data_IF_597471265083
#
_entry.id   IF_597471265083
#
_cell.length_a   1.000
_cell.length_b   1.000
_cell.length_c   1.000
_cell.angle_alpha   90.00
_cell.angle_beta   90.00
_cell.angle_gamma   90.00
#
_symmetry.space_group_name_H-M   'P 1'
#
loop_
_entity.id
_entity.type
_entity.pdbx_description
1 polymer ?
#
# COMPACT_ATOMS: atom_id res chain seq x y z
N UNK A 1 15.29 -22.13 3.09
CA UNK A 1 15.63 -21.91 4.55
C UNK A 1 17.15 -22.04 4.51
N UNK A 2 17.91 -22.98 4.17
CA UNK A 2 19.25 -23.49 4.72
C UNK A 2 20.02 -22.44 3.90
N UNK A 3 19.15 -21.76 2.87
CA UNK A 3 20.50 -20.81 2.02
C UNK A 3 20.51 -19.37 3.29
N UNK A 4 19.37 -19.08 3.54
CA UNK A 4 19.68 -17.46 4.27
C UNK A 4 20.02 -17.65 4.83
N UNK A 5 19.92 -18.89 6.12
CA UNK A 5 21.09 -19.40 7.45
C UNK A 5 22.37 -19.23 7.13
N UNK A 6 22.62 -19.99 6.13
CA UNK A 6 24.05 -19.41 5.87
C UNK A 6 24.32 -18.08 4.85
N UNK A 7 23.49 -17.26 4.63
CA UNK A 7 23.58 -15.81 3.99
C UNK A 7 23.80 -15.08 4.90
N UNK A 8 23.35 -15.16 6.32
CA UNK A 8 23.23 -14.27 7.68
C UNK A 8 24.47 -14.54 8.01
N UNK A 9 24.88 -16.24 8.30
CA UNK A 9 26.22 -16.43 8.99
C UNK A 9 27.58 -15.22 7.80
N UNK A 10 27.39 -15.63 6.41
CA UNK A 10 28.19 -14.90 5.78
C UNK A 10 28.26 -13.62 6.13
N UNK A 11 27.29 -12.62 6.28
CA UNK A 11 27.11 -11.74 6.51
C UNK A 11 27.30 -11.08 7.40
N UNK A 12 27.01 -11.60 8.73
CA UNK A 12 27.90 -11.61 10.08
C UNK A 12 29.58 -11.52 10.09
N UNK A 13 29.82 -12.30 9.07
CA UNK A 13 31.51 -12.35 9.32
C UNK A 13 32.00 -11.34 8.42
N UNK A 14 31.10 -11.02 7.24
CA UNK A 14 31.56 -9.55 6.85
C UNK A 14 31.35 -8.35 7.67
N UNK A 15 30.43 -7.94 8.48
CA UNK A 15 29.86 -7.26 10.01
C UNK A 15 31.27 -7.14 10.43
N UNK A 16 31.66 -8.33 10.54
CA UNK A 16 32.48 -8.10 11.78
C UNK A 16 33.66 -7.97 11.41
N UNK A 17 34.27 -8.56 10.22
CA UNK A 17 36.30 -8.36 9.77
C UNK A 17 35.88 -7.13 9.12
N UNK A 18 34.92 -6.60 8.30
CA UNK A 18 34.89 -5.17 7.54
C UNK A 18 34.07 -4.38 7.49
N UNK A 19 33.32 -3.63 8.98
CA UNK A 19 32.00 -3.11 9.30
C UNK A 19 31.77 -1.77 7.76
N UNK A 20 33.53 -1.19 7.58
CA UNK A 20 33.44 0.09 6.33
C UNK A 20 33.25 -0.74 5.14
N UNK A 21 32.76 -2.17 4.81
CA UNK A 21 32.60 -2.60 3.39
C UNK A 21 30.93 -2.05 2.99
N UNK A 22 30.99 -1.55 2.03
CA UNK A 22 29.83 -0.84 1.66
C UNK A 22 29.20 -1.83 0.77
N UNK A 23 27.51 -1.79 1.15
CA UNK A 23 26.41 -2.36 0.21
C UNK A 23 26.00 -3.73 0.76
N UNK A 24 26.44 -4.58 1.80
CA UNK A 24 26.20 -5.72 2.10
C UNK A 24 24.72 -5.84 3.04
N UNK A 25 24.57 -4.30 3.59
CA UNK A 25 23.59 -4.09 4.22
C UNK A 25 22.31 -4.67 3.91
N UNK A 26 22.13 -4.08 2.52
CA UNK A 26 20.66 -4.47 2.25
C UNK A 26 20.52 -5.98 2.38
N UNK A 27 21.51 -6.90 1.43
CA UNK A 27 21.57 -8.31 1.47
C UNK A 27 20.98 -9.02 2.89
N UNK A 28 22.05 -8.41 3.31
CA UNK A 28 22.22 -8.60 5.03
C UNK A 28 20.78 -8.66 5.94
N UNK A 29 20.24 -7.46 5.49
CA UNK A 29 18.79 -7.18 6.10
C UNK A 29 17.83 -7.80 5.59
N UNK A 30 18.04 -8.13 4.12
CA UNK A 30 16.90 -9.46 3.53
C UNK A 30 16.74 -10.70 3.92
N UNK A 31 18.43 -11.26 4.67
CA UNK A 31 18.69 -12.63 4.85
C UNK A 31 17.98 -12.57 6.60
N UNK A 32 18.10 -11.59 6.75
CA UNK A 32 17.80 -11.55 8.89
C UNK A 32 16.05 -12.09 8.13
N UNK A 33 15.52 -11.05 7.41
CA UNK A 33 13.74 -11.16 7.09
C UNK A 33 13.53 -12.24 6.69
N UNK A 34 14.22 -13.00 6.13
CA UNK A 34 14.01 -14.55 5.43
C UNK A 34 13.76 -15.20 6.48
N UNK A 35 14.54 -15.22 7.80
CA UNK A 35 15.01 -15.64 8.71
C UNK A 35 13.76 -15.55 9.88
N UNK A 36 13.15 -14.17 9.75
CA UNK A 36 12.08 -13.99 10.65
C UNK A 36 12.70 -12.92 12.04
N UNK A 37 14.01 -12.34 11.38
CA UNK A 37 14.85 -11.63 12.69
C UNK A 37 14.22 -10.32 12.14
N UNK A 38 13.27 -9.47 12.14
CA UNK A 38 12.96 -8.66 12.30
C UNK A 38 13.54 -7.43 12.65
N UNK A 39 13.41 -7.38 13.65
CA UNK A 39 14.42 -6.45 14.16
C UNK A 39 15.81 -6.19 14.21
N UNK A 40 16.50 -7.19 13.97
CA UNK A 40 18.07 -7.34 13.52
C UNK A 40 18.14 -6.97 12.57
N UNK A 41 17.21 -6.96 11.25
CA UNK A 41 17.31 -6.48 9.55
C UNK A 41 16.66 -5.19 9.93
N UNK A 42 16.11 -4.14 10.54
CA UNK A 42 15.68 -3.28 10.36
C UNK A 42 17.05 -2.49 10.98
N UNK A 43 17.32 -2.79 12.23
CA UNK A 43 19.55 -2.50 13.03
C UNK A 43 20.06 -2.57 11.68
N UNK A 44 20.58 -3.64 10.95
CA UNK A 44 20.95 -3.29 9.67
C UNK A 44 21.00 -2.49 8.55
N UNK A 45 19.46 -2.22 7.86
CA UNK A 45 19.39 -1.55 7.40
C UNK A 45 19.66 0.11 7.60
N UNK A 46 19.23 0.30 8.68
CA UNK A 46 19.71 1.66 9.56
C UNK A 46 21.11 1.95 8.99
N UNK A 47 21.74 0.82 9.90
CA UNK A 47 23.67 0.92 9.60
C UNK A 47 23.67 1.40 8.22
N UNK A 48 23.30 0.51 7.10
CA UNK A 48 23.32 1.11 5.86
C UNK A 48 23.20 2.29 5.65
N UNK A 49 22.23 2.92 5.62
CA UNK A 49 20.89 4.17 5.99
C UNK A 49 22.53 5.20 6.34
N UNK A 50 23.13 5.21 7.87
CA UNK A 50 23.92 5.61 8.19
C UNK A 50 25.01 6.07 7.41
N UNK A 51 25.41 5.13 6.24
CA UNK A 51 26.49 5.25 5.24
C UNK A 51 25.97 5.50 3.85
N UNK A 52 24.94 5.51 3.65
CA UNK A 52 24.34 6.00 2.39
C UNK A 52 22.81 6.75 2.75
N UNK A 53 22.17 7.21 3.47
CA UNK A 53 20.57 7.87 3.59
C UNK A 53 19.91 8.61 2.28
N UNK A 54 20.05 7.37 1.13
CA UNK A 54 19.02 8.17 0.47
C UNK A 54 19.29 6.99 -0.49
N UNK A 55 19.71 5.55 0.28
CA UNK A 55 19.96 4.34 -0.75
C UNK A 55 18.15 3.87 -0.50
N UNK A 56 17.70 4.15 -2.12
CA UNK A 56 16.14 3.71 -1.99
C UNK A 56 16.10 2.12 -1.90
N UNK A 57 16.61 1.16 -1.59
CA UNK A 57 16.31 0.01 -1.46
C UNK A 57 16.41 -0.33 -0.15
N UNK A 58 17.61 0.45 0.88
CA UNK A 58 17.73 0.22 2.22
C UNK A 58 16.35 1.05 2.67
N UNK A 59 16.02 1.73 2.41
CA UNK A 59 14.61 2.82 2.76
C UNK A 59 13.26 1.89 2.63
N UNK A 60 13.03 2.12 1.39
CA UNK A 60 11.55 0.54 1.31
C UNK A 60 12.13 -0.74 2.73
N UNK A 61 13.27 -1.61 2.51
CA UNK A 61 13.25 -2.48 3.35
C UNK A 61 13.46 -1.94 4.47
N UNK A 62 13.71 -0.77 5.37
CA UNK A 62 13.42 -0.26 6.64
C UNK A 62 12.21 0.39 6.81
N UNK A 63 11.81 0.71 6.26
CA UNK A 63 9.89 1.39 6.10
C UNK A 63 9.35 -0.66 5.95
N UNK A 64 9.58 -1.18 5.43
CA UNK A 64 8.86 -2.99 5.36
C UNK A 64 8.86 -3.33 6.84
N UNK A 65 10.22 -3.69 7.33
CA UNK A 65 10.23 -3.75 8.74
C UNK A 65 9.66 -3.04 9.93
N UNK A 66 9.64 -1.52 9.44
CA UNK A 66 9.14 -0.87 10.18
C UNK A 66 7.93 -1.16 10.52
N UNK A 67 6.98 -1.21 9.70
CA UNK A 67 5.51 -1.59 9.41
C UNK A 67 5.43 -3.06 10.01
N UNK A 68 6.03 -3.97 10.06
CA UNK A 68 6.11 -5.22 10.49
C UNK A 68 5.79 -5.32 11.92
N UNK A 69 6.94 -4.22 12.65
CA UNK A 69 7.19 -4.21 14.08
C UNK A 69 5.91 -3.40 14.54
N UNK A 70 5.12 -3.26 13.90
CA UNK A 70 3.97 -1.96 13.94
C UNK A 70 4.39 -1.05 14.59
N UNK A 71 5.67 -0.07 13.68
CA UNK A 71 5.92 1.29 13.98
C UNK A 71 5.01 2.16 12.59
N UNK A 72 4.31 2.57 12.26
CA UNK A 72 3.71 3.00 11.16
C UNK A 72 4.46 4.34 10.62
N UNK A 73 4.44 5.05 11.76
CA UNK A 73 5.42 5.99 11.85
C UNK A 73 6.71 5.91 11.43
N UNK A 74 7.68 5.33 12.00
CA UNK A 74 8.62 4.71 11.30
C UNK A 74 9.00 4.45 9.75
N UNK A 75 7.78 4.16 9.09
CA UNK A 75 7.87 3.23 8.02
C UNK A 75 7.11 4.51 7.00
N UNK A 76 6.67 5.41 7.48
CA UNK A 76 5.93 6.65 6.72
C UNK A 76 7.21 7.33 6.61
N UNK A 77 8.07 7.60 7.48
CA UNK A 77 9.44 8.66 7.82
C UNK A 77 10.58 8.00 6.65
N UNK A 78 10.40 6.43 6.52
CA UNK A 78 11.49 5.65 5.56
C UNK A 78 10.78 6.11 3.53
N UNK A 79 9.73 6.18 4.10
CA UNK A 79 8.97 6.24 1.86
C UNK A 79 9.14 7.39 2.33
N UNK A 80 8.78 8.74 2.83
CA UNK A 80 9.03 10.25 2.60
C UNK A 80 10.46 10.24 2.39
N UNK A 81 11.45 9.79 2.69
CA UNK A 81 12.68 9.68 2.28
C UNK A 81 12.90 9.18 0.84
N UNK A 82 12.67 8.39 0.99
CA UNK A 82 12.63 7.56 -0.63
C UNK A 82 12.04 8.07 -1.57
N UNK A 83 11.00 8.25 -1.53
CA UNK A 83 10.03 9.39 -2.38
C UNK A 83 10.89 10.71 -3.32
N UNK A 84 11.84 11.47 -2.50
CA UNK A 84 13.01 12.29 -2.92
C UNK A 84 13.72 12.05 -4.00
N UNK A 85 14.45 10.63 -4.29
CA UNK A 85 14.99 10.24 -5.44
C UNK A 85 14.37 8.83 -6.07
N UNK A 86 13.43 8.40 -5.77
CA UNK A 86 12.91 7.08 -6.30
C UNK A 86 12.88 7.28 -7.87
N UNK A 87 13.20 5.70 -8.45
CA UNK A 87 12.68 6.00 -9.71
C UNK A 87 10.99 5.40 -10.13
N UNK A 88 10.98 4.73 -8.90
CA UNK A 88 9.44 4.43 -8.60
C UNK A 88 8.78 4.70 -7.84
N UNK A 89 8.14 5.26 -7.99
CA UNK A 89 7.12 6.17 -7.52
C UNK A 89 6.03 5.31 -6.51
N UNK A 90 5.44 4.45 -7.89
CA UNK A 90 4.11 3.69 -7.29
C UNK A 90 4.19 2.95 -6.37
N UNK A 91 5.26 1.99 -6.28
CA UNK A 91 5.57 1.31 -4.83
C UNK A 91 5.50 2.15 -4.02
N UNK A 92 6.24 3.53 -3.60
CA UNK A 92 6.21 4.22 -2.05
C UNK A 92 4.65 4.80 -2.13
N UNK A 93 4.05 5.17 -2.99
CA UNK A 93 2.43 5.72 -2.89
C UNK A 93 1.49 4.83 -2.23
N UNK A 94 2.06 3.50 -2.89
CA UNK A 94 0.91 2.43 -2.63
C UNK A 94 1.22 2.22 -0.98
N UNK A 95 2.40 1.98 -0.69
CA UNK A 95 2.84 1.82 0.88
C UNK A 95 2.12 2.93 2.04
N UNK A 96 2.30 4.41 1.25
CA UNK A 96 1.90 5.45 1.91
C UNK A 96 0.38 5.21 2.62
N UNK A 97 -0.33 5.56 1.19
CA UNK A 97 -1.92 5.14 1.14
C UNK A 97 -2.11 4.11 2.05
N UNK A 98 -1.73 2.55 1.93
CA UNK A 98 -1.66 1.65 2.95
C UNK A 98 -1.88 2.13 4.59
N UNK A 99 -0.79 2.76 4.84
CA UNK A 99 -0.45 3.03 6.35
C UNK A 99 -1.55 4.17 6.21
N UNK A 100 -2.06 4.87 5.59
CA UNK A 100 -2.64 6.23 5.95
C UNK A 100 -4.65 6.09 5.78
N UNK A 101 -4.22 4.64 5.35
CA UNK A 101 -6.12 4.00 5.26
C UNK A 101 -6.25 3.56 6.45
N UNK A 102 -4.90 2.95 7.00
CA UNK A 102 -5.00 1.82 8.15
C UNK A 102 -4.86 2.89 10.16
N UNK A 103 -4.83 4.36 9.22
CA UNK A 103 -4.56 5.50 10.46
C UNK A 103 -5.94 6.29 9.98
N UNK A 104 -6.88 6.20 9.27
CA UNK A 104 -7.72 6.92 8.86
C UNK A 104 -7.51 8.48 8.58
N UNK A 105 -6.12 8.63 7.75
CA UNK A 105 -5.77 9.85 7.40
C UNK A 105 -5.98 9.87 6.11
N UNK A 106 -7.67 10.06 5.73
CA UNK A 106 -7.52 10.00 4.33
C UNK A 106 -7.38 11.33 2.92
N UNK A 107 -7.59 12.02 4.28
CA UNK A 107 -6.60 13.46 4.11
C UNK A 107 -5.10 13.40 2.85
N UNK A 108 -4.58 13.15 3.88
CA UNK A 108 -3.06 12.70 3.22
C UNK A 108 -3.07 11.65 2.29
N UNK A 109 -3.59 10.90 2.07
CA UNK A 109 -4.13 9.96 0.93
C UNK A 109 -4.63 10.80 -0.91
N UNK A 110 -5.16 11.90 -0.28
CA UNK A 110 -5.59 12.41 -1.07
C UNK A 110 -4.64 13.78 -1.72
N UNK A 111 -3.98 14.48 -0.50
CA UNK A 111 -2.82 15.10 -0.44
C UNK A 111 -1.70 14.76 -1.78
N UNK A 112 -1.61 13.19 -1.48
CA UNK A 112 -0.47 12.22 -2.81
C UNK A 112 -1.01 12.31 -3.99
N UNK A 113 -2.44 12.76 -4.47
CA UNK A 113 -2.88 12.23 -6.03
C UNK A 113 -2.31 13.72 -6.89
N UNK A 114 -1.57 15.15 -5.85
CA UNK A 114 -1.26 15.65 -7.34
C UNK A 114 0.64 15.30 -7.86
N UNK A 115 1.12 14.32 -7.26
CA UNK A 115 2.40 13.71 -7.76
C UNK A 115 2.48 12.18 -8.38
N UNK A 116 1.28 11.73 -8.51
CA UNK A 116 0.43 10.83 -8.92
C UNK A 116 0.95 9.85 -10.16
N UNK A 117 1.66 8.70 -10.23
CA UNK A 117 1.80 8.34 -11.45
C UNK A 117 0.05 7.42 -11.72
N UNK A 118 -0.22 7.69 -12.73
CA UNK A 118 -1.53 6.84 -13.17
C UNK A 118 -1.48 5.39 -12.91
N UNK A 119 -1.86 5.43 -11.64
CA UNK A 119 -2.08 3.60 -10.84
C UNK A 119 -3.48 3.63 -10.84
N UNK A 120 -4.25 2.48 -11.13
CA UNK A 120 -5.86 2.32 -10.75
C UNK A 120 -6.09 2.10 -9.80
N UNK A 121 -4.88 1.52 -8.54
CA UNK A 121 -5.29 0.91 -7.46
C UNK A 121 -5.12 2.26 -6.36
N UNK A 122 -4.27 3.46 -6.62
CA UNK A 122 -4.03 4.42 -6.19
C UNK A 122 -5.15 5.77 -6.28
N UNK A 123 -5.67 5.75 -7.64
CA UNK A 123 -6.62 5.90 -7.58
C UNK A 123 -8.14 5.60 -7.39
N UNK A 124 -7.93 4.06 -7.44
CA UNK A 124 -9.30 3.56 -6.73
C UNK A 124 -9.16 3.98 -4.74
N UNK A 125 -7.65 4.11 -4.11
CA UNK A 125 -7.76 4.77 -2.79
C UNK A 125 -8.17 5.93 -2.28
N UNK A 126 -7.94 7.20 -3.61
CA UNK A 126 -8.12 8.06 -3.13
C UNK A 126 -9.75 8.20 -3.38
N UNK A 127 -10.14 7.38 -4.90
CA UNK A 127 -11.76 8.05 -4.89
C UNK A 127 -12.14 7.50 -3.07
N UNK A 128 -12.08 6.66 -2.44
CA UNK A 128 -12.55 5.76 -1.30
C UNK A 128 -12.39 6.70 -0.08
N UNK A 129 -11.24 7.70 -0.30
CA UNK A 129 -10.87 8.66 0.55
C UNK A 129 -11.63 9.48 0.76
N UNK A 130 -11.97 10.11 -0.86
CA UNK A 130 -12.92 11.18 -1.05
C UNK A 130 -14.22 10.64 -0.11
N UNK A 131 -14.76 9.29 -0.50
CA UNK A 131 -15.84 8.63 0.21
C UNK A 131 -16.10 8.92 1.58
N UNK A 132 -15.05 8.75 1.99
CA UNK A 132 -14.78 9.09 3.07
C UNK A 132 -15.01 10.28 4.08
N UNK A 133 -14.00 11.08 3.82
CA UNK A 133 -14.30 12.64 4.36
C UNK A 133 -15.69 13.29 3.33
N UNK A 134 -16.89 12.65 3.32
CA UNK A 134 -17.87 12.63 3.08
C UNK A 134 -18.03 13.41 1.31
N UNK A 135 -16.62 13.82 0.73
CA UNK A 135 -16.62 14.45 -0.38
C UNK A 135 -17.52 13.81 -1.14
N UNK A 136 -18.79 13.52 -1.95
CA UNK A 136 -19.07 12.00 -2.41
C UNK A 136 -19.44 12.43 -3.82
N UNK A 137 -19.06 13.70 -4.82
CA UNK A 137 -18.96 14.44 -6.00
C UNK A 137 -17.71 13.54 -6.29
N UNK A 138 -16.43 14.41 -5.55
CA UNK A 138 -15.68 13.73 -6.39
C UNK A 138 -15.12 11.99 -5.91
N UNK A 139 -15.67 11.50 -4.98
CA UNK A 139 -15.71 10.02 -5.18
C UNK A 139 -16.41 9.62 -6.50
N UNK A 140 -17.41 10.00 -6.43
CA UNK A 140 -18.00 9.90 -7.98
C UNK A 140 -17.71 9.82 -9.19
N UNK A 141 -16.92 10.86 -9.08
CA UNK A 141 -16.10 11.26 -10.83
C UNK A 141 -15.22 10.21 -10.87
N UNK A 142 -14.30 9.76 -9.62
CA UNK A 142 -13.28 8.93 -9.86
C UNK A 142 -14.22 7.48 -10.01
N UNK A 143 -14.56 6.99 -9.68
CA UNK A 143 -15.56 5.46 -9.50
C UNK A 143 -16.01 5.35 -10.69
N UNK A 144 -16.50 7.09 -11.49
CA UNK A 144 -16.44 6.55 -13.06
C UNK A 144 -15.57 6.53 -13.83
N UNK A 145 -14.62 6.83 -13.88
CA UNK A 145 -13.07 6.65 -14.35
C UNK A 145 -12.87 5.47 -14.51
N UNK A 146 -12.83 4.94 -13.21
CA UNK A 146 -12.37 3.89 -12.86
C UNK A 146 -13.38 2.25 -13.35
N UNK A 147 -14.55 2.52 -13.84
CA UNK A 147 -15.46 2.49 -13.78
C UNK A 147 -15.47 0.96 -14.61
N UNK A 148 -14.62 1.13 -15.97
CA UNK A 148 -14.38 0.17 -17.03
C UNK A 148 -13.41 -0.80 -16.81
N UNK A 149 -12.06 -0.21 -16.17
CA UNK A 149 -10.68 -1.11 -15.87
C UNK A 149 -11.19 -1.94 -14.34
N UNK A 150 -12.06 -1.47 -13.79
CA UNK A 150 -12.35 -2.18 -12.52
C UNK A 150 -13.70 -2.70 -12.45
N UNK A 151 -14.29 -3.13 -13.42
CA UNK A 151 -15.93 -4.25 -14.13
C UNK A 151 -15.38 -5.36 -13.75
N UNK A 152 -14.46 -5.92 -13.56
CA UNK A 152 -14.27 -7.69 -12.81
C UNK A 152 -14.06 -7.57 -11.33
N UNK A 153 -13.69 -6.54 -10.59
CA UNK A 153 -13.62 -6.21 -9.27
C UNK A 153 -14.62 -6.22 -8.57
N UNK A 154 -14.24 -7.54 -7.73
CA UNK A 154 -16.06 -7.72 -6.75
C UNK A 154 -15.91 -6.47 -5.43
N UNK A 155 -14.38 -5.84 -5.00
CA UNK A 155 -14.72 -5.33 -3.68
C UNK A 155 -14.95 -3.92 -4.28
N UNK A 156 -14.35 -3.29 -5.83
CA UNK A 156 -14.78 -2.11 -6.25
C UNK A 156 -16.25 -2.13 -6.72
N UNK A 157 -16.68 -2.84 -7.22
CA UNK A 157 -18.31 -2.79 -7.39
C UNK A 157 -19.17 -2.88 -6.68
N UNK A 158 -18.72 -3.47 -5.28
CA UNK A 158 -19.33 -3.51 -3.85
C UNK A 158 -19.79 -2.20 -3.68
N UNK A 159 -17.94 -1.19 -3.63
CA UNK A 159 -18.05 -0.04 -2.60
C UNK A 159 -18.57 1.01 -3.59
N UNK A 160 -18.96 0.58 -5.44
CA UNK A 160 -19.40 1.59 -5.95
C UNK A 160 -20.84 1.54 -5.79
N UNK A 161 -21.33 0.68 -5.56
CA UNK A 161 -22.79 0.32 -5.57
C UNK A 161 -23.32 1.34 -4.23
N UNK A 162 -22.61 0.74 -3.03
CA UNK A 162 -22.64 2.02 -1.74
C UNK A 162 -23.02 3.11 -2.37
N UNK A 163 -21.83 3.66 -3.26
CA UNK A 163 -21.73 5.70 -2.96
C UNK A 163 -22.84 5.78 -4.17
N UNK A 164 -23.14 5.52 -5.13
CA UNK A 164 -24.12 5.24 -5.88
C UNK A 164 -25.76 5.43 -4.92
N UNK A 165 -25.76 4.10 -4.34
CA UNK A 165 -27.01 4.23 -3.41
C UNK A 165 -26.87 5.95 -2.21
N UNK A 166 -25.53 5.97 -2.49
CA UNK A 166 -25.97 7.18 -1.11
C UNK A 166 -26.24 8.51 -1.75
N UNK A 167 -25.75 8.66 -3.34
CA UNK A 167 -26.42 9.90 -4.18
C UNK A 167 -27.72 9.53 -4.27
N UNK A 168 -28.11 8.51 -4.14
CA UNK A 168 -29.53 8.25 -4.93
C UNK A 168 -29.32 8.26 -6.31
N UNK A 169 -28.65 7.40 -7.05
CA UNK A 169 -28.88 6.93 -8.29
C UNK A 169 -28.65 5.53 -8.53
N UNK A 170 -30.18 5.30 -8.03
CA UNK A 170 -30.76 4.38 -7.45
C UNK A 170 -30.27 2.65 -8.94
N UNK A 171 -30.92 3.60 -10.05
CA UNK A 171 -30.74 2.57 -11.38
C UNK A 171 -29.05 2.37 -11.79
N UNK A 172 -28.06 2.83 -11.83
CA UNK A 172 -26.67 2.83 -11.42
C UNK A 172 -26.21 1.69 -10.86
N UNK A 173 -26.71 2.07 -9.44
CA UNK A 173 -26.34 1.32 -8.19
C UNK A 173 -27.12 -0.37 -8.75
N UNK A 174 -28.15 -0.47 -8.92
CA UNK A 174 -28.71 -1.65 -9.90
C UNK A 174 -27.80 -2.44 -10.48
N UNK A 175 -27.52 -1.83 -11.68
CA UNK A 175 -26.62 -2.23 -12.56
C UNK A 175 -24.73 -2.37 -12.00
N UNK A 176 -24.50 -1.91 -10.88
CA UNK A 176 -22.95 -2.68 -10.47
C UNK A 176 -23.36 -3.30 -9.44
N UNK A 177 -24.38 -3.49 -8.75
CA UNK A 177 -25.16 -4.72 -7.40
C UNK A 177 -25.27 -5.98 -8.62
N UNK A 178 -26.20 -6.02 -9.67
CA UNK A 178 -25.95 -7.27 -10.43
C UNK A 178 -24.56 -7.46 -11.42
N UNK A 179 -24.21 -6.74 -11.48
CA UNK A 179 -22.47 -6.97 -12.35
C UNK A 179 -21.91 -7.74 -10.57
N UNK A 180 -22.04 -6.86 -9.55
CA UNK A 180 -21.33 -7.79 -8.62
C UNK A 180 -21.59 -9.18 -8.14
N UNK A 181 -23.06 -9.48 -8.33
CA UNK A 181 -23.37 -11.04 -7.74
C UNK A 181 -23.37 -11.46 -9.04
N UNK A 182 -22.99 -11.40 -10.03
CA UNK A 182 -22.09 -12.14 -11.47
C UNK A 182 -20.72 -12.96 -10.91
N UNK A 183 -20.31 -12.53 -9.82
CA UNK A 183 -18.86 -12.84 -9.22
C UNK A 183 -18.78 -13.25 -8.10
N UNK A 184 -20.10 -12.74 -7.39
CA UNK A 184 -20.18 -13.43 -5.89
C UNK A 184 -21.61 -13.46 -5.44
N UNK A 185 -22.21 -14.78 -6.28
CA UNK A 185 -23.32 -14.81 -6.26
C UNK A 185 -24.32 -15.30 -5.16
N UNK A 186 -23.69 -15.66 -3.89
CA UNK A 186 -24.20 -15.74 -3.07
C UNK A 186 -23.93 -14.56 -1.56
N UNK A 187 -23.63 -13.86 -2.01
CA UNK A 187 -24.01 -12.73 -1.21
C UNK A 187 -25.01 -12.33 -0.85
N UNK A 188 -25.87 -12.50 0.06
CA UNK A 188 -26.97 -12.16 1.00
C UNK A 188 -27.17 -10.92 0.86
N UNK A 189 -25.94 -10.05 1.36
CA UNK A 189 -26.40 -8.69 1.45
C UNK A 189 -26.52 -8.32 0.20
N UNK A 190 -25.74 -8.26 -0.86
CA UNK A 190 -25.69 -7.50 -1.91
C UNK A 190 -27.07 -7.96 -2.32
N UNK A 191 -28.19 -9.15 -2.21
CA UNK A 191 -28.94 -9.56 -2.65
C UNK A 191 -30.45 -8.42 -2.12
N UNK A 192 -30.31 -8.56 -0.74
CA UNK A 192 -31.42 -7.85 -0.10
C UNK A 192 -31.48 -6.29 -0.32
N UNK A 193 -29.79 -6.01 -0.81
CA UNK A 193 -29.69 -4.74 -1.11
C UNK A 193 -30.26 -4.27 -2.55
N UNK A 194 -30.07 -4.61 -3.50
CA UNK A 194 -30.50 -5.36 -4.50
C UNK A 194 -32.09 -5.33 -4.72
N UNK A 195 -32.71 -5.72 -4.08
CA UNK A 195 -34.37 -5.48 -3.93
C UNK A 195 -34.81 -4.20 -3.53
N UNK A 196 -34.09 -3.45 -2.60
CA UNK A 196 -34.45 -2.05 -1.98
C UNK A 196 -33.50 -0.99 -3.06
N UNK A 197 -32.86 -1.24 -3.95
CA UNK A 197 -32.76 -0.35 -4.95
C UNK A 197 -33.95 0.01 -5.88
#
# INVERSE_FOLDING_TARGET
QEEYQKSVLYFKQIDTISPDFEGYEYGYSQALHKEHQVEEALRIAKQGLEKNPFETRLLLAASQFSYELHNPSGAEQFLLTAKEDAEDIEEIFLRLATIYMEQERFEDIIALQSQEPENLLTKWMIARSYQKIEDLNKAYELYQELSSDLKDNPEFLEQYTYLLRELGYFEEAKVQAEAYLKLVPDDVQMQELLETL
#
